data_IF_045740106760
#
_entry.id   IF_045740106760
#
_cell.length_a   1.000
_cell.length_b   1.000
_cell.length_c   1.000
_cell.angle_alpha   90.00
_cell.angle_beta   90.00
_cell.angle_gamma   90.00
#
_symmetry.space_group_name_H-M   'P 1'
#
loop_
_entity.id
_entity.type
_entity.pdbx_description
1 polymer ?
#
# COMPACT_ATOMS: atom_id res chain seq x y z
N UNK A 1 -64.70 60.73 -7.34
CA UNK A 1 -64.79 59.87 -6.95
C UNK A 1 -63.91 59.00 -7.27
N UNK A 2 -62.56 58.49 -6.86
CA UNK A 2 -61.58 57.84 -6.90
C UNK A 2 -61.93 56.70 -6.73
N UNK A 3 -61.82 55.95 -6.99
CA UNK A 3 -61.82 54.13 -6.62
C UNK A 3 -60.12 53.69 -6.56
N UNK A 4 -59.97 53.27 -5.02
CA UNK A 4 -59.19 52.81 -4.30
C UNK A 4 -58.68 51.05 -4.80
N UNK A 5 -57.94 50.97 -5.12
CA UNK A 5 -57.02 50.18 -5.90
C UNK A 5 -55.92 49.14 -4.62
N UNK A 6 -56.21 48.57 -4.39
CA UNK A 6 -55.49 47.29 -3.32
C UNK A 6 -55.04 46.06 -4.11
N UNK A 7 -53.51 46.92 -3.76
CA UNK A 7 -52.35 45.88 -4.17
C UNK A 7 -52.59 45.22 -2.90
N UNK A 8 -52.49 43.79 -3.22
CA UNK A 8 -51.87 42.87 -2.58
C UNK A 8 -50.54 42.15 -2.55
N UNK A 9 -49.69 42.32 -1.47
CA UNK A 9 -48.00 41.70 -1.34
C UNK A 9 -48.49 40.32 -1.00
N UNK A 10 -47.71 39.59 -1.89
CA UNK A 10 -47.69 38.26 -1.70
C UNK A 10 -46.24 38.37 -1.76
N UNK A 11 -45.89 38.22 -0.09
CA UNK A 11 -44.95 37.18 0.26
C UNK A 11 -44.38 35.74 -0.32
N UNK A 12 -43.29 35.57 -1.67
CA UNK A 12 -43.25 34.69 -1.96
C UNK A 12 -41.71 34.02 -0.69
N UNK A 13 -42.54 32.69 0.13
CA UNK A 13 -41.42 32.36 0.86
C UNK A 13 -40.26 31.46 0.17
N UNK A 14 -39.13 32.27 -0.38
CA UNK A 14 -38.35 31.43 -0.61
C UNK A 14 -37.61 29.90 0.34
N UNK A 15 -37.94 28.76 -0.06
CA UNK A 15 -37.85 27.69 0.87
C UNK A 15 -36.02 27.49 0.32
N UNK A 16 -35.32 27.81 1.23
CA UNK A 16 -33.92 27.33 1.05
C UNK A 16 -33.43 26.23 1.16
N UNK A 17 -33.21 25.49 0.30
CA UNK A 17 -32.95 23.84 0.26
C UNK A 17 -31.76 23.89 0.37
N UNK A 18 -30.93 23.59 1.75
CA UNK A 18 -29.82 23.02 2.07
C UNK A 18 -29.54 22.16 1.64
N UNK A 19 -28.65 21.94 0.70
CA UNK A 19 -28.49 20.32 0.24
C UNK A 19 -26.92 20.44 1.00
N UNK A 20 -27.16 19.52 1.96
CA UNK A 20 -26.36 19.07 2.91
C UNK A 20 -25.44 17.89 1.95
N UNK A 21 -24.33 18.10 1.52
CA UNK A 21 -23.37 17.74 0.50
C UNK A 21 -22.87 16.87 1.91
N UNK A 22 -23.05 15.67 1.67
CA UNK A 22 -22.72 14.85 2.63
C UNK A 22 -21.41 14.57 2.29
N UNK A 23 -20.00 15.32 3.03
CA UNK A 23 -19.00 14.96 2.98
C UNK A 23 -18.45 13.33 3.04
N UNK A 24 -18.19 12.90 2.01
CA UNK A 24 -17.74 10.83 2.51
C UNK A 24 -16.29 11.34 2.62
N UNK A 25 -15.97 11.18 3.96
CA UNK A 25 -15.10 11.22 4.84
C UNK A 25 -13.95 10.11 3.73
N UNK A 26 -13.37 10.26 3.02
CA UNK A 26 -12.52 9.41 2.21
C UNK A 26 -11.73 8.82 2.99
N UNK A 27 -11.52 7.37 2.74
CA UNK A 27 -10.69 6.74 3.82
C UNK A 27 -11.27 6.10 4.80
N UNK A 28 -12.21 6.16 5.27
CA UNK A 28 -13.13 5.48 6.36
C UNK A 28 -12.75 4.36 5.52
N UNK A 29 -12.15 3.15 6.27
CA UNK A 29 -12.76 1.57 6.11
C UNK A 29 -13.75 1.53 6.84
N UNK A 30 -14.53 0.28 6.34
CA UNK A 30 -15.47 -0.27 6.76
C UNK A 30 -15.17 -1.23 8.35
N UNK A 31 -15.82 -1.57 9.03
CA UNK A 31 -15.65 -1.98 10.53
C UNK A 31 -15.64 -3.61 9.76
N UNK A 32 -14.33 -4.09 10.92
CA UNK A 32 -14.09 -5.35 10.40
C UNK A 32 -12.86 -5.52 11.37
N UNK A 33 -12.07 -6.70 11.15
CA UNK A 33 -11.10 -6.81 12.02
C UNK A 33 -9.56 -5.84 11.41
N UNK A 34 -9.79 -5.85 9.97
CA UNK A 34 -7.85 -5.16 9.15
C UNK A 34 -8.72 -3.77 9.45
N UNK A 35 -8.01 -3.08 9.70
CA UNK A 35 -7.69 -1.47 9.60
C UNK A 35 -6.66 -0.91 8.70
N UNK A 36 -7.13 0.25 7.97
CA UNK A 36 -6.31 0.97 6.85
C UNK A 36 -5.31 1.79 8.21
N UNK A 37 -3.54 1.20 7.88
CA UNK A 37 -2.83 1.90 8.98
C UNK A 37 -2.38 3.27 8.24
N UNK A 38 -2.11 4.66 9.43
CA UNK A 38 -1.99 5.53 9.05
C UNK A 38 -0.49 5.86 8.55
N UNK A 39 -0.11 6.73 7.62
CA UNK A 39 0.87 6.90 6.73
C UNK A 39 1.91 7.28 7.96
N UNK A 40 3.03 6.94 7.79
CA UNK A 40 3.67 7.60 9.10
C UNK A 40 4.88 8.85 9.05
N UNK A 41 4.19 9.18 7.57
CA UNK A 41 4.32 10.83 7.28
C UNK A 41 3.13 11.41 6.53
N UNK A 42 3.72 12.87 6.86
CA UNK A 42 2.60 13.23 5.68
C UNK A 42 3.06 13.17 4.24
N UNK A 43 1.48 12.77 3.92
CA UNK A 43 1.43 12.67 1.91
C UNK A 43 3.01 13.71 0.96
N UNK A 44 3.40 14.64 1.24
CA UNK A 44 3.89 15.13 0.83
C UNK A 44 5.23 15.00 0.84
N UNK A 45 5.69 14.29 2.07
CA UNK A 45 7.09 13.85 2.59
C UNK A 45 7.76 12.98 1.81
N UNK A 46 7.72 12.77 0.73
CA UNK A 46 8.17 12.18 0.07
C UNK A 46 8.07 12.56 -1.70
N UNK A 47 8.32 14.07 -1.67
CA UNK A 47 8.48 15.04 -2.53
C UNK A 47 9.90 15.19 -2.85
N UNK A 48 10.47 15.30 -3.84
CA UNK A 48 10.04 15.46 -5.20
C UNK A 48 10.10 13.91 -6.12
N UNK A 49 10.23 12.78 -4.94
CA UNK A 49 10.36 11.39 -5.72
C UNK A 49 8.70 11.13 -6.15
N UNK A 50 8.06 11.13 -4.72
CA UNK A 50 6.67 10.80 -4.76
C UNK A 50 6.06 11.89 -4.73
N UNK A 51 4.94 12.64 -6.02
CA UNK A 51 4.44 13.56 -5.50
C UNK A 51 3.06 13.03 -4.84
N UNK A 52 2.59 13.76 -3.69
CA UNK A 52 1.51 14.06 -2.53
C UNK A 52 -0.07 13.89 -3.37
N UNK A 53 -0.03 13.97 -4.13
CA UNK A 53 -1.65 13.54 -4.91
C UNK A 53 -1.51 12.17 -4.93
N UNK A 54 -0.37 11.49 -5.84
CA UNK A 54 -0.08 9.94 -5.94
C UNK A 54 -0.32 9.31 -4.43
N UNK A 55 0.14 9.87 -3.07
CA UNK A 55 0.51 9.30 -2.03
C UNK A 55 -0.93 9.35 -1.51
N UNK A 56 -1.65 10.19 -1.34
CA UNK A 56 -2.97 10.21 -0.83
C UNK A 56 -4.23 9.67 -1.68
N UNK A 57 -3.51 9.26 -2.96
CA UNK A 57 -5.08 8.20 -3.97
C UNK A 57 -4.51 7.40 -3.14
N UNK A 58 -3.43 6.73 -2.97
CA UNK A 58 -2.59 5.47 -3.18
C UNK A 58 -3.21 4.96 -1.69
N UNK A 59 -2.64 5.90 -0.87
CA UNK A 59 -3.56 5.51 0.74
C UNK A 59 -4.84 5.18 1.05
N UNK A 60 -5.31 6.49 0.48
CA UNK A 60 -6.79 6.64 1.31
C UNK A 60 -7.84 6.21 -0.01
N UNK A 61 -7.15 5.63 -1.49
CA UNK A 61 -8.19 5.19 -1.67
C UNK A 61 -7.99 3.49 -2.27
N UNK A 62 -6.75 3.93 -3.10
CA UNK A 62 -6.22 1.81 -3.44
C UNK A 62 -6.08 1.20 -1.83
N UNK A 63 -5.36 1.53 -1.12
CA UNK A 63 -5.18 1.02 0.04
C UNK A 63 -6.44 0.76 1.25
N UNK A 64 -7.38 1.74 1.10
CA UNK A 64 -8.37 1.89 2.17
C UNK A 64 -9.55 0.80 1.36
N UNK A 65 -9.25 0.89 -0.15
CA UNK A 65 -10.18 -0.12 -1.00
C UNK A 65 -10.15 -1.37 -0.33
N UNK A 66 -8.88 -2.21 -0.59
CA UNK A 66 -8.17 -3.26 -0.21
C UNK A 66 -8.73 -3.94 1.20
N UNK A 67 -8.68 -3.05 2.28
CA UNK A 67 -9.27 -3.13 3.46
C UNK A 67 -10.72 -3.73 3.33
N UNK A 68 -11.63 -2.43 2.57
CA UNK A 68 -12.63 -2.62 2.47
C UNK A 68 -13.37 -4.04 2.44
N UNK A 69 -12.47 -4.25 1.05
CA UNK A 69 -13.21 -5.49 0.26
C UNK A 69 -12.80 -6.72 0.98
N UNK A 70 -11.68 -6.76 1.90
CA UNK A 70 -10.92 -7.88 2.55
C UNK A 70 -11.95 -8.22 3.85
N UNK A 71 -12.31 -7.32 4.17
CA UNK A 71 -13.58 -7.20 5.36
C UNK A 71 -14.54 -7.56 5.00
N UNK A 72 -15.23 -7.22 3.70
CA UNK A 72 -16.11 -7.35 3.64
C UNK A 72 -16.48 -9.39 3.08
N UNK A 73 -15.53 -9.38 2.45
CA UNK A 73 -15.33 -10.66 2.10
C UNK A 73 -15.36 -11.84 3.31
N UNK A 74 -14.90 -11.24 4.48
CA UNK A 74 -14.40 -12.28 5.37
C UNK A 74 -15.73 -11.84 6.67
N UNK A 75 -16.93 -11.18 6.38
CA UNK A 75 -17.93 -10.91 7.40
C UNK A 75 -18.54 -12.22 7.98
N UNK A 76 -18.49 -13.37 7.09
CA UNK A 76 -19.53 -14.34 7.26
C UNK A 76 -18.30 -15.33 7.36
N UNK A 77 -17.15 -15.21 7.61
CA UNK A 77 -16.08 -16.26 8.12
C UNK A 77 -15.29 -15.76 9.20
N UNK A 78 -16.05 -16.02 10.59
CA UNK A 78 -15.21 -15.24 11.59
C UNK A 78 -13.89 -16.32 11.75
N UNK A 79 -14.23 -16.99 11.41
CA UNK A 79 -13.16 -18.13 11.86
C UNK A 79 -11.74 -17.25 11.53
N UNK A 80 -12.08 -17.37 9.94
CA UNK A 80 -10.70 -16.98 9.16
C UNK A 80 -10.68 -15.55 9.45
N UNK A 81 -11.48 -14.86 9.56
CA UNK A 81 -11.42 -13.30 10.44
C UNK A 81 -10.28 -12.48 11.55
N UNK A 82 -10.34 -13.89 12.60
CA UNK A 82 -9.36 -13.85 13.58
C UNK A 82 -8.38 -14.13 13.39
N UNK A 83 -7.80 -14.29 12.40
CA UNK A 83 -5.99 -14.88 12.04
C UNK A 83 -5.25 -14.41 11.65
N UNK A 84 -4.35 -13.78 12.03
CA UNK A 84 -2.99 -12.49 11.65
C UNK A 84 -3.14 -12.77 9.81
N UNK A 85 -3.20 -12.00 9.11
CA UNK A 85 -3.32 -11.72 7.68
C UNK A 85 -2.10 -12.43 6.83
N UNK A 86 -1.10 -12.66 7.62
CA UNK A 86 0.22 -13.61 7.10
C UNK A 86 -0.13 -14.97 7.48
N UNK A 87 -0.89 -15.16 8.01
CA UNK A 87 -1.07 -16.62 8.48
C UNK A 87 -2.29 -17.34 7.05
N UNK A 88 -3.15 -15.93 7.12
CA UNK A 88 -4.41 -15.87 6.30
C UNK A 88 -3.28 -16.20 4.07
N UNK A 89 -2.89 -15.32 4.12
CA UNK A 89 -1.85 -15.17 3.23
C UNK A 89 -1.14 -16.78 2.52
N UNK A 90 -0.51 -17.61 3.88
CA UNK A 90 0.11 -18.69 3.69
C UNK A 90 -0.57 -19.42 3.65
N UNK A 91 -2.01 -19.52 3.59
CA UNK A 91 -2.82 -20.45 3.67
C UNK A 91 -4.14 -20.65 3.40
N UNK A 92 -3.71 -19.90 2.20
CA UNK A 92 -4.91 -19.20 0.90
C UNK A 92 -6.19 -20.55 0.59
N UNK A 93 -5.13 -21.67 0.15
CA UNK A 93 -6.34 -23.26 0.09
C UNK A 93 -7.06 -23.45 1.61
N UNK A 94 -7.22 -22.83 2.56
CA UNK A 94 -7.97 -22.91 3.42
C UNK A 94 -9.21 -22.31 3.28
N UNK A 95 -8.79 -21.09 2.76
CA UNK A 95 -10.14 -20.04 2.31
C UNK A 95 -10.75 -20.84 1.29
N UNK A 96 -12.10 -20.84 1.89
CA UNK A 96 -13.11 -21.71 0.71
C UNK A 96 -13.25 -20.70 -0.72
N UNK A 97 -13.78 -21.29 -1.08
CA UNK A 97 -13.13 -21.39 -2.87
C UNK A 97 -14.04 -20.12 -3.61
N UNK A 98 -15.29 -20.07 -2.94
CA UNK A 98 -16.18 -19.09 -3.47
C UNK A 98 -15.95 -17.39 -3.00
N UNK A 99 -14.89 -17.09 -1.81
CA UNK A 99 -13.87 -15.49 -1.84
C UNK A 99 -12.63 -16.03 -1.98
N UNK A 100 -12.06 -17.08 -2.55
CA UNK A 100 -10.62 -17.26 -2.34
C UNK A 100 -9.72 -16.12 -3.03
N UNK A 101 -10.16 -15.62 -4.52
CA UNK A 101 -9.60 -14.71 -5.68
C UNK A 101 -10.01 -13.53 -4.79
N UNK A 102 -10.93 -13.41 -3.85
CA UNK A 102 -11.17 -12.10 -3.52
C UNK A 102 -10.66 -11.54 -2.46
N UNK A 103 -10.13 -12.62 -1.54
CA UNK A 103 -9.65 -12.64 -0.11
C UNK A 103 -7.63 -12.49 -0.80
N UNK A 104 -7.89 -13.04 -2.00
CA UNK A 104 -5.76 -13.23 -2.01
C UNK A 104 -5.57 -12.41 -2.98
N UNK A 105 -7.05 -11.29 -3.57
CA UNK A 105 -6.20 -9.81 -3.99
C UNK A 105 -6.30 -9.20 -2.87
N UNK A 106 -7.37 -9.14 -1.95
CA UNK A 106 -7.27 -7.78 -1.06
C UNK A 106 -6.60 -7.85 -0.03
N UNK A 107 -6.15 -9.39 0.50
CA UNK A 107 -5.38 -9.61 1.73
C UNK A 107 -3.92 -9.20 1.06
N UNK A 108 -3.42 -9.54 -0.26
CA UNK A 108 -2.40 -9.44 -0.81
C UNK A 108 -1.98 -7.78 -1.10
N UNK A 109 -2.93 -7.37 -1.36
CA UNK A 109 -3.18 -5.66 -1.58
C UNK A 109 -2.65 -4.81 0.09
N UNK A 110 -3.49 -5.28 1.21
CA UNK A 110 -3.60 -4.95 2.68
C UNK A 110 -2.05 -5.28 3.04
N UNK A 111 -1.78 -6.36 2.47
CA UNK A 111 -0.10 -6.95 2.95
C UNK A 111 0.62 -5.85 2.33
N UNK A 112 0.85 -5.75 1.06
CA UNK A 112 1.83 -5.41 0.73
C UNK A 112 2.08 -3.14 0.64
N UNK A 113 0.72 -2.95 0.68
CA UNK A 113 0.75 -1.53 1.00
C UNK A 113 0.99 -1.16 2.55
N UNK A 114 0.76 -1.99 3.29
CA UNK A 114 1.26 -1.88 5.35
C UNK A 114 2.77 -1.65 4.72
N UNK A 115 3.38 -2.82 4.76
CA UNK A 115 5.07 -3.16 3.97
C UNK A 115 5.37 -1.88 3.67
N UNK A 116 4.93 -1.48 2.54
CA UNK A 116 4.98 -0.10 1.34
C UNK A 116 5.36 1.25 2.45
N UNK A 117 4.35 1.69 3.14
CA UNK A 117 4.08 2.59 3.84
C UNK A 117 5.28 3.23 5.09
N UNK A 118 5.72 1.29 5.85
CA UNK A 118 6.73 1.71 6.80
C UNK A 118 7.91 1.60 5.97
N UNK A 119 8.57 0.89 5.00
CA UNK A 119 9.98 0.79 4.21
C UNK A 119 10.03 2.26 3.52
N UNK A 120 9.37 3.21 3.47
CA UNK A 120 9.72 4.49 2.82
C UNK A 120 9.55 5.73 4.11
N UNK A 121 10.26 6.33 3.81
CA UNK A 121 10.43 7.94 4.43
C UNK A 121 10.90 8.99 3.97
N UNK A 122 10.73 10.34 4.67
CA UNK A 122 11.69 11.03 4.00
C UNK A 122 13.28 12.04 4.40
N UNK A 123 13.41 10.64 4.79
CA UNK A 123 15.10 10.71 5.67
C UNK A 123 15.40 9.48 5.84
N UNK A 124 15.57 8.78 4.64
CA UNK A 124 16.25 7.35 4.57
C UNK A 124 17.18 6.93 4.59
N UNK A 125 18.14 7.78 4.99
CA UNK A 125 19.31 7.11 5.14
C UNK A 125 20.32 6.28 4.56
N UNK A 126 21.22 5.30 4.85
CA UNK A 126 21.94 4.23 3.76
C UNK A 126 21.22 2.99 4.81
N UNK A 127 21.83 2.02 4.34
CA UNK A 127 21.70 0.63 5.35
C UNK A 127 23.20 0.48 5.97
N UNK A 128 22.97 0.00 7.16
CA UNK A 128 24.41 -0.09 8.17
C UNK A 128 23.86 -1.41 8.78
N UNK A 129 25.03 -2.08 9.20
CA UNK A 129 25.29 -3.18 10.27
C UNK A 129 24.76 -4.19 9.34
N UNK A 130 23.80 -5.06 9.96
CA UNK A 130 23.84 -6.78 9.41
C UNK A 130 23.08 -6.64 7.64
N UNK A 131 22.46 -5.58 8.25
CA UNK A 131 21.63 -5.49 6.61
C UNK A 131 22.89 -5.35 5.40
N UNK A 132 23.93 -3.84 5.80
CA UNK A 132 25.11 -3.92 4.95
C UNK A 132 25.37 -4.86 4.68
N UNK A 133 26.07 -5.66 5.40
CA UNK A 133 26.87 -6.76 5.25
C UNK A 133 26.03 -7.62 4.78
N UNK A 134 24.57 -7.99 4.73
CA UNK A 134 23.78 -8.55 4.08
C UNK A 134 23.86 -8.36 2.49
N UNK A 135 23.69 -7.04 1.90
CA UNK A 135 23.24 -6.89 0.88
C UNK A 135 25.27 -7.09 -0.05
N UNK A 136 25.93 -6.67 1.37
CA UNK A 136 27.32 -6.90 0.49
C UNK A 136 27.40 -8.21 0.30
N UNK A 137 27.00 -9.44 0.49
CA UNK A 137 27.27 -10.41 0.99
C UNK A 137 26.71 -11.24 -0.62
N UNK A 138 25.06 -11.01 -0.93
CA UNK A 138 24.03 -11.30 -1.64
C UNK A 138 23.93 -10.60 -2.45
N UNK A 139 24.88 -9.76 -3.00
CA UNK A 139 24.32 -8.73 -4.20
C UNK A 139 25.57 -7.89 -4.75
N UNK A 140 26.60 -7.78 -4.26
CA UNK A 140 27.69 -7.42 -3.87
C UNK A 140 27.98 -6.21 -3.79
N UNK A 141 27.10 -5.40 -2.84
CA UNK A 141 26.75 -4.08 -2.73
C UNK A 141 25.61 -3.34 -3.24
N UNK A 142 24.97 -2.05 -2.50
CA UNK A 142 23.98 -1.65 -2.83
C UNK A 142 23.63 -0.90 -4.24
N UNK A 143 24.43 -0.53 -4.86
CA UNK A 143 24.24 -0.33 -6.19
C UNK A 143 23.71 -1.77 -7.10
N UNK A 144 24.51 -3.00 -6.66
CA UNK A 144 24.04 -3.95 -7.34
C UNK A 144 22.46 -4.26 -7.24
N UNK A 145 22.47 -4.26 -5.47
CA UNK A 145 20.85 -4.39 -5.36
C UNK A 145 20.01 -3.56 -6.25
N UNK A 146 20.33 -2.58 -6.06
CA UNK A 146 19.53 -1.02 -7.06
C UNK A 146 19.47 -1.70 -7.99
N UNK A 147 20.26 -2.24 -8.79
CA UNK A 147 20.35 -1.72 -10.79
C UNK A 147 19.33 -3.49 -10.78
N UNK A 148 19.77 -4.42 -9.64
CA UNK A 148 19.24 -5.92 -10.27
C UNK A 148 17.98 -5.44 -9.87
N UNK A 149 17.16 -5.14 -8.89
CA UNK A 149 16.10 -4.71 -8.44
C UNK A 149 14.90 -3.80 -9.31
N UNK A 150 15.90 -2.93 -9.63
CA UNK A 150 15.05 -2.46 -10.42
C UNK A 150 14.79 -3.27 -12.33
N UNK A 151 16.14 -3.68 -12.61
CA UNK A 151 15.90 -4.89 -13.81
C UNK A 151 14.49 -5.69 -13.51
N UNK A 152 14.66 -5.68 -12.24
CA UNK A 152 13.49 -6.69 -12.08
C UNK A 152 11.93 -6.19 -11.84
N UNK A 153 11.89 -4.73 -11.58
CA UNK A 153 10.54 -4.50 -11.84
C UNK A 153 10.14 -3.60 -12.79
N UNK A 154 11.09 -3.22 -13.69
CA UNK A 154 11.26 -3.25 -15.14
C UNK A 154 10.41 -4.48 -16.15
N UNK A 155 11.14 -6.29 -15.89
CA UNK A 155 10.19 -6.73 -15.91
C UNK A 155 9.12 -7.15 -16.08
N UNK A 156 8.52 -7.03 -14.67
CA UNK A 156 6.87 -6.55 -14.44
C UNK A 156 6.36 -6.76 -15.92
N UNK A 157 5.32 -7.38 -16.12
CA UNK A 157 4.19 -6.98 -17.15
C UNK A 157 3.23 -6.73 -16.73
N UNK A 158 2.95 -5.13 -17.36
CA UNK A 158 1.27 -5.14 -16.51
C UNK A 158 1.82 -4.56 -14.72
N UNK A 159 1.05 -4.65 -14.23
CA UNK A 159 0.85 -4.20 -12.54
C UNK A 159 1.32 -5.32 -11.91
N UNK A 160 1.92 -5.07 -10.73
CA UNK A 160 2.85 -5.95 -9.94
C UNK A 160 3.75 -5.27 -9.28
N UNK A 161 4.66 -6.42 -8.41
CA UNK A 161 5.30 -5.81 -7.33
C UNK A 161 6.97 -6.21 -7.24
N UNK A 162 8.26 -5.84 -7.46
CA UNK A 162 9.12 -5.91 -7.01
C UNK A 162 9.45 -6.48 -5.15
N UNK A 163 9.83 -7.10 -5.22
CA UNK A 163 10.54 -7.74 -3.42
C UNK A 163 12.05 -7.65 -3.66
N UNK A 164 12.40 -7.60 -2.28
CA UNK A 164 13.66 -8.58 -1.41
C UNK A 164 13.10 -9.00 -1.01
N UNK A 165 13.02 -10.94 -0.14
CA UNK A 165 12.64 -11.34 0.52
C UNK A 165 13.97 -11.68 1.34
N UNK A 166 13.57 -12.11 2.54
CA UNK A 166 14.78 -12.55 3.22
C UNK A 166 14.55 -14.03 4.30
N UNK A 167 15.15 -15.05 4.06
CA UNK A 167 15.02 -16.36 4.76
C UNK A 167 15.76 -16.51 5.87
N UNK A 168 15.22 -17.61 6.92
CA UNK A 168 15.56 -17.86 7.94
C UNK A 168 17.15 -17.62 8.54
N UNK A 169 17.86 -17.91 7.32
CA UNK A 169 19.18 -18.19 7.64
C UNK A 169 19.97 -16.33 6.94
N UNK A 170 18.85 -15.15 7.05
CA UNK A 170 19.33 -13.92 6.72
C UNK A 170 19.68 -13.58 5.23
N UNK A 171 19.26 -14.28 4.25
CA UNK A 171 19.99 -14.50 2.73
C UNK A 171 18.54 -13.47 2.54
N UNK A 172 19.40 -13.00 1.13
CA UNK A 172 18.36 -11.87 0.80
C UNK A 172 18.67 -12.22 -0.84
N UNK A 173 17.03 -12.47 -1.45
CA UNK A 173 16.78 -12.43 -2.74
C UNK A 173 15.94 -11.70 -3.19
N UNK A 174 15.96 -11.74 -4.46
CA UNK A 174 14.79 -10.70 -5.06
C UNK A 174 13.66 -11.46 -5.93
N UNK A 175 12.78 -10.63 -6.19
CA UNK A 175 11.46 -11.71 -6.63
C UNK A 175 10.71 -10.80 -6.88
N UNK A 176 9.62 -11.21 -7.78
CA UNK A 176 8.38 -10.24 -8.76
C UNK A 176 7.20 -11.49 -8.43
N UNK A 177 6.11 -10.60 -8.35
CA UNK A 177 4.75 -10.97 -8.33
C UNK A 177 3.47 -10.25 -9.15
N UNK A 178 2.94 -10.92 -9.86
CA UNK A 178 2.02 -9.93 -10.51
C UNK A 178 0.75 -9.67 -9.65
N UNK A 179 -0.14 -8.29 -10.14
CA UNK A 179 -1.07 -8.50 -9.38
C UNK A 179 -0.57 -7.87 -7.53
N UNK A 180 -1.40 -7.82 -6.97
CA UNK A 180 -1.37 -8.00 -5.19
C UNK A 180 -1.05 -9.16 -4.67
N UNK A 181 -0.16 -10.17 -5.78
CA UNK A 181 0.34 -11.28 -4.80
C UNK A 181 1.73 -11.00 -4.50
N UNK A 182 2.14 -11.87 -2.79
CA UNK A 182 3.46 -11.83 -2.11
C UNK A 182 3.85 -13.00 -1.83
N UNK A 183 5.45 -12.90 -1.84
CA UNK A 183 5.87 -13.71 -1.62
C UNK A 183 5.27 -14.31 -0.20
N UNK A 184 4.65 -13.53 0.77
CA UNK A 184 3.94 -14.29 1.82
C UNK A 184 3.08 -15.64 1.53
N UNK A 185 2.65 -15.16 0.68
CA UNK A 185 1.87 -17.10 0.43
C UNK A 185 2.61 -17.87 -0.17
N UNK A 186 3.75 -17.66 -0.39
CA UNK A 186 5.00 -18.98 -0.24
C UNK A 186 5.57 -19.43 1.08
N UNK A 187 5.01 -18.56 1.81
CA UNK A 187 5.57 -18.52 3.52
C UNK A 187 6.72 -17.28 3.55
N UNK A 188 7.24 -17.12 2.61
CA UNK A 188 8.63 -16.78 2.88
C UNK A 188 8.41 -15.04 3.63
N UNK A 189 9.63 -14.74 3.93
CA UNK A 189 9.35 -13.38 4.67
C UNK A 189 9.82 -12.06 3.61
N UNK A 190 8.95 -11.00 3.59
CA UNK A 190 9.55 -9.66 2.82
C UNK A 190 9.90 -8.73 3.78
N UNK A 191 11.12 -8.43 2.90
CA UNK A 191 11.97 -7.47 3.87
C UNK A 191 11.33 -6.11 3.08
N UNK A 192 11.44 -5.69 2.10
CA UNK A 192 11.19 -4.45 1.41
C UNK A 192 10.23 -4.69 0.36
N UNK A 193 9.77 -3.93 -0.59
CA UNK A 193 9.23 -4.38 -1.90
C UNK A 193 8.66 -2.57 -2.55
N UNK A 194 8.63 -2.58 -4.12
CA UNK A 194 8.41 -1.09 -4.55
C UNK A 194 7.18 -1.83 -5.62
N UNK A 195 5.88 -0.93 -5.23
CA UNK A 195 4.78 -0.91 -6.42
C UNK A 195 4.49 -0.45 -7.69
N UNK A 196 4.77 -1.40 -8.78
CA UNK A 196 5.14 -0.93 -10.01
C UNK A 196 3.68 -0.87 -10.90
N UNK A 197 2.59 -1.00 -10.03
CA UNK A 197 1.34 -0.52 -10.42
C UNK A 197 1.35 0.49 -11.46
N UNK A 198 0.66 1.15 -12.27
CA UNK A 198 0.66 2.09 -12.71
C UNK A 198 -0.03 3.59 -11.85
N UNK A 199 -0.70 2.91 -11.23
CA UNK A 199 -1.25 3.74 -9.98
C UNK A 199 -0.10 4.38 -8.89
N UNK A 200 0.51 3.41 -8.90
CA UNK A 200 2.04 4.11 -8.07
C UNK A 200 2.89 5.31 -8.49
N UNK A 201 2.91 5.46 -9.94
CA UNK A 201 3.84 6.45 -10.46
C UNK A 201 3.41 7.43 -11.63
N UNK A 202 2.25 6.79 -11.94
CA UNK A 202 1.44 7.81 -12.88
C UNK A 202 1.72 8.89 -13.00
N UNK A 203 0.94 9.88 -12.29
CA UNK A 203 0.93 11.00 -12.48
C UNK A 203 2.21 12.00 -12.04
N UNK A 204 2.90 11.40 -11.78
CA UNK A 204 4.49 12.19 -11.78
C UNK A 204 5.11 11.79 -13.22
N UNK A 205 5.14 10.10 -13.05
CA UNK A 205 6.15 9.86 -14.32
C UNK A 205 5.78 9.17 -15.62
N UNK A 206 4.09 9.53 -15.86
CA UNK A 206 3.35 8.85 -17.13
C UNK A 206 3.85 6.99 -17.62
N UNK A 207 4.37 7.10 -18.37
CA UNK A 207 5.14 5.04 -18.56
C UNK A 207 6.27 5.11 -18.01
N UNK A 208 6.75 6.24 -17.89
CA UNK A 208 8.43 5.97 -17.41
C UNK A 208 8.61 5.44 -16.22
N UNK A 209 8.60 4.03 -15.91
CA UNK A 209 8.88 3.62 -14.77
C UNK A 209 9.91 3.28 -14.24
N UNK A 210 10.92 3.33 -15.41
CA UNK A 210 12.17 3.16 -15.11
C UNK A 210 13.45 4.57 -14.46
N UNK A 211 12.22 5.90 -14.59
CA UNK A 211 12.37 6.67 -13.99
C UNK A 211 11.58 6.89 -12.45
N UNK A 212 10.85 6.38 -12.19
CA UNK A 212 10.18 5.99 -11.27
C UNK A 212 10.94 4.61 -9.88
N UNK A 213 11.32 4.05 -10.93
CA UNK A 213 12.21 2.76 -10.21
C UNK A 213 13.79 3.63 -9.37
N UNK A 214 14.28 4.04 -10.54
CA UNK A 214 15.36 4.99 -9.70
C UNK A 214 15.03 6.35 -8.55
N UNK A 215 14.55 6.88 -8.69
CA UNK A 215 13.90 7.54 -7.94
C UNK A 215 13.69 7.48 -6.46
N UNK A 216 12.73 6.23 -6.64
CA UNK A 216 12.48 5.59 -5.69
C UNK A 216 13.05 5.08 -4.17
N UNK A 217 14.53 4.83 -4.89
CA UNK A 217 15.68 4.61 -3.89
C UNK A 217 15.96 5.83 -3.50
N UNK A 218 15.45 7.12 -3.52
CA UNK A 218 15.72 8.82 -2.43
C UNK A 218 14.39 8.73 -1.12
N UNK A 219 13.82 7.39 -1.73
CA UNK A 219 12.87 7.61 -0.08
C UNK A 219 12.77 5.99 0.25
N UNK A 220 13.09 5.31 0.28
CA UNK A 220 14.05 4.21 1.22
C UNK A 220 14.35 4.48 2.65
N UNK A 221 13.47 3.76 3.54
CA UNK A 221 13.81 4.07 4.51
C UNK A 221 14.74 3.30 5.20
N UNK A 222 15.86 3.22 5.19
CA UNK A 222 16.98 2.33 5.50
C UNK A 222 16.71 1.44 7.47
N UNK A 223 16.50 2.90 7.36
CA UNK A 223 16.44 2.22 8.90
C UNK A 223 15.46 1.15 9.52
N UNK A 224 14.39 1.77 8.96
CA UNK A 224 12.98 1.10 9.07
C UNK A 224 13.10 -0.61 8.27
N UNK A 225 13.95 -0.85 7.09
CA UNK A 225 14.01 -1.54 6.56
C UNK A 225 15.43 -2.42 7.49
N UNK A 226 16.27 -1.71 8.07
CA UNK A 226 17.31 -2.50 9.10
C UNK A 226 16.50 -2.82 9.91
N UNK A 227 15.65 -2.39 11.03
CA UNK A 227 14.74 -3.07 12.12
C UNK A 227 14.00 -3.96 11.51
N UNK A 228 13.04 -4.19 9.95
CA UNK A 228 12.38 -5.10 9.64
C UNK A 228 13.63 -6.32 9.64
N UNK A 229 14.72 -6.30 8.85
CA UNK A 229 15.60 -7.04 8.50
C UNK A 229 15.70 -7.89 9.64
N UNK A 230 16.23 -7.16 11.10
CA UNK A 230 16.80 -7.54 12.27
C UNK A 230 15.26 -8.53 12.98
N UNK A 231 14.03 -8.01 12.72
CA UNK A 231 12.60 -8.79 13.26
C UNK A 231 12.71 -9.90 12.57
N UNK A 232 12.93 -10.15 11.23
CA UNK A 232 13.26 -11.30 9.99
C UNK A 232 14.12 -12.16 10.75
N UNK A 233 15.42 -11.95 11.00
CA UNK A 233 16.17 -13.06 11.62
C UNK A 233 15.97 -13.49 13.17
N UNK A 234 15.17 -12.40 13.24
CA UNK A 234 14.61 -13.28 15.17
C UNK A 234 13.51 -14.06 14.88
N UNK A 235 12.82 -14.22 13.77
CA UNK A 235 11.43 -15.03 13.31
C UNK A 235 10.15 -14.21 14.21
N UNK A 236 10.82 -12.66 13.91
CA UNK A 236 9.10 -12.01 14.39
C UNK A 236 8.83 -10.78 13.22
N UNK A 237 8.72 -11.19 11.86
CA UNK A 237 8.82 -9.74 10.86
C UNK A 237 7.64 -10.54 10.57
N UNK A 238 6.88 -9.97 11.14
CA UNK A 238 4.86 -9.52 10.84
C UNK A 238 4.83 -9.07 9.19
N UNK A 239 4.08 -8.69 9.01
CA UNK A 239 3.44 -7.49 8.18
C UNK A 239 3.27 -5.97 8.77
#
# INVERSE_FOLDING_TARGET
MPLLNRRGFIIGAAALSTYVVADRSWGQTTQGPFKLPPLPYPANSLEPNIDARTMELHHDRHHASYVNKLNEALRDHEXLAKRPLEEILANLNDVPESIRTTVRNNAGGHANHSMFWEVMGPDGGKPEGDLQAAIERDFGGLNQLQQRFNNAGLSVFGSGWVFVTVDPDGRLAITTRPNQDTPLMDGQRVLFGNDVWEHAYYLKYQNRRDEYLKNWWNVVNWKAVGDRYNRARSGNLGI
#
